data_IF_771753224209
#
_entry.id   IF_771753224209
#
_cell.length_a   1.000
_cell.length_b   1.000
_cell.length_c   1.000
_cell.angle_alpha   90.00
_cell.angle_beta   90.00
_cell.angle_gamma   90.00
#
_symmetry.space_group_name_H-M   'P 1'
#
loop_
_entity.id
_entity.type
_entity.pdbx_description
1 polymer ?
#
# COMPACT_ATOMS: atom_id res chain seq x y z
N UNK A 1 13.11 -15.11 -62.58
CA UNK A 1 13.32 -14.43 -60.98
C UNK A 1 11.23 -13.22 -61.07
N UNK A 2 10.42 -13.97 -61.66
CA UNK A 2 8.71 -13.63 -61.89
C UNK A 2 7.84 -14.12 -61.15
N UNK A 3 8.08 -15.74 -60.69
CA UNK A 3 7.39 -16.32 -60.31
C UNK A 3 6.97 -16.25 -59.04
N UNK A 4 7.98 -15.58 -57.66
CA UNK A 4 7.99 -16.04 -56.45
C UNK A 4 7.06 -15.52 -55.65
N UNK A 5 7.05 -13.66 -56.12
CA UNK A 5 6.20 -12.66 -56.12
C UNK A 5 4.94 -12.78 -55.48
N UNK A 6 4.30 -13.75 -56.69
CA UNK A 6 2.78 -13.98 -56.35
C UNK A 6 2.35 -14.86 -55.50
N UNK A 7 2.51 -15.90 -54.67
CA UNK A 7 2.12 -16.46 -53.96
C UNK A 7 2.19 -15.35 -52.81
N UNK A 8 3.19 -14.56 -52.23
CA UNK A 8 3.44 -13.99 -51.09
C UNK A 8 1.75 -12.92 -51.09
N UNK A 9 1.03 -12.53 -52.26
CA UNK A 9 -0.08 -11.26 -52.10
C UNK A 9 -1.52 -12.33 -51.75
N UNK A 10 -1.34 -13.47 -52.33
CA UNK A 10 -2.67 -14.42 -51.83
C UNK A 10 -2.78 -15.01 -50.25
N UNK A 11 -1.91 -14.73 -49.18
CA UNK A 11 -1.89 -15.08 -47.63
C UNK A 11 -2.49 -14.14 -47.06
N UNK A 12 -2.19 -12.57 -47.62
CA UNK A 12 -2.12 -11.50 -46.71
C UNK A 12 -3.79 -10.75 -46.91
N UNK A 13 -4.76 -11.65 -47.68
CA UNK A 13 -6.16 -11.41 -47.90
C UNK A 13 -6.78 -11.83 -47.25
N UNK A 14 -6.50 -13.27 -46.41
CA UNK A 14 -7.08 -14.01 -45.68
C UNK A 14 -7.32 -13.58 -44.14
N UNK A 15 -6.59 -12.48 -43.82
CA UNK A 15 -6.67 -11.95 -42.20
C UNK A 15 -7.33 -10.61 -41.71
N UNK A 16 -7.79 -10.53 -43.07
CA UNK A 16 -9.13 -9.32 -42.47
C UNK A 16 -10.73 -9.25 -42.32
N UNK A 17 -10.91 -10.87 -42.31
CA UNK A 17 -12.14 -11.17 -41.99
C UNK A 17 -12.12 -11.27 -40.65
N UNK A 18 -11.81 -10.40 -39.78
CA UNK A 18 -12.72 -10.80 -38.34
C UNK A 18 -13.66 -10.01 -38.15
N UNK A 19 -15.28 -10.37 -38.13
CA UNK A 19 -16.56 -9.81 -38.14
C UNK A 19 -16.32 -8.41 -37.17
N UNK A 20 -16.80 -7.42 -36.92
CA UNK A 20 -16.86 -6.78 -36.23
C UNK A 20 -17.71 -7.21 -34.63
N UNK A 21 -17.19 -6.61 -33.15
CA UNK A 21 -17.77 -7.03 -32.78
C UNK A 21 -19.52 -6.52 -32.40
N UNK A 22 -19.97 -8.10 -31.96
CA UNK A 22 -21.54 -8.02 -32.54
C UNK A 22 -22.16 -7.46 -30.96
N UNK A 23 -23.04 -6.97 -30.90
CA UNK A 23 -23.74 -6.79 -29.61
C UNK A 23 -24.24 -8.12 -29.04
N UNK A 24 -24.58 -8.76 -29.99
CA UNK A 24 -24.84 -10.00 -29.63
C UNK A 24 -23.76 -10.72 -28.81
N UNK A 25 -22.50 -10.45 -28.68
CA UNK A 25 -21.39 -11.31 -28.43
C UNK A 25 -21.48 -10.74 -26.68
N UNK A 26 -22.11 -9.80 -26.39
CA UNK A 26 -22.24 -9.48 -25.07
C UNK A 26 -23.37 -10.18 -24.16
N UNK A 27 -23.88 -10.88 -24.88
CA UNK A 27 -24.99 -11.88 -23.86
C UNK A 27 -24.30 -12.25 -22.33
N UNK A 28 -24.64 -11.58 -21.71
CA UNK A 28 -24.57 -11.42 -20.11
C UNK A 28 -24.70 -12.62 -19.78
N UNK A 29 -23.55 -13.81 -19.67
CA UNK A 29 -23.60 -15.02 -18.38
C UNK A 29 -23.36 -14.64 -17.58
N UNK A 30 -25.04 -14.91 -16.66
CA UNK A 30 -25.46 -14.71 -14.93
C UNK A 30 -23.92 -15.67 -14.09
N UNK A 31 -22.75 -14.86 -14.32
CA UNK A 31 -21.96 -14.88 -13.09
C UNK A 31 -22.42 -14.44 -12.28
N UNK A 32 -22.84 -15.94 -11.14
CA UNK A 32 -22.93 -15.64 -10.28
C UNK A 32 -21.98 -15.01 -9.38
N UNK A 33 -22.54 -13.80 -8.60
CA UNK A 33 -21.83 -12.74 -7.98
C UNK A 33 -21.45 -13.77 -6.93
N UNK A 34 -19.87 -13.66 -7.22
CA UNK A 34 -18.80 -13.54 -6.27
C UNK A 34 -18.63 -12.77 -5.51
N UNK A 35 -18.23 -13.13 -4.23
CA UNK A 35 -17.90 -12.17 -3.07
C UNK A 35 -17.19 -11.53 -3.28
N UNK A 36 -17.24 -10.19 -4.20
CA UNK A 36 -16.27 -8.96 -4.24
C UNK A 36 -15.47 -8.59 -3.21
N UNK A 37 -14.33 -7.77 -3.26
CA UNK A 37 -13.63 -7.02 -2.22
C UNK A 37 -14.61 -5.86 -1.79
N UNK A 38 -14.17 -5.98 -0.01
CA UNK A 38 -14.83 -5.20 0.44
C UNK A 38 -15.42 -3.95 0.04
N UNK A 39 -16.24 -2.97 0.35
CA UNK A 39 -16.12 -2.10 0.42
C UNK A 39 -15.55 -1.09 0.45
N UNK A 40 -14.75 0.12 -0.26
CA UNK A 40 -13.80 0.54 0.13
C UNK A 40 -14.58 1.82 1.52
N UNK A 41 -13.93 1.98 2.51
CA UNK A 41 -14.09 2.67 3.84
C UNK A 41 -13.46 4.11 3.49
N UNK A 42 -14.08 5.14 4.30
CA UNK A 42 -14.20 6.44 4.26
C UNK A 42 -12.53 7.02 4.91
N UNK A 43 -12.65 8.17 4.65
CA UNK A 43 -11.06 8.83 4.84
C UNK A 43 -11.47 9.15 6.83
N UNK A 44 -10.55 8.42 7.61
CA UNK A 44 -10.44 8.91 9.24
C UNK A 44 -10.32 10.07 9.12
N UNK A 45 -11.54 10.75 9.97
CA UNK A 45 -10.67 12.25 10.43
C UNK A 45 -9.71 12.14 11.47
N UNK A 46 -8.69 13.09 11.66
CA UNK A 46 -7.24 12.69 11.71
C UNK A 46 -7.16 14.75 12.88
N UNK A 47 -8.37 15.88 13.03
CA UNK A 47 -8.33 16.52 14.09
C UNK A 47 -7.84 15.67 15.43
N UNK A 48 -7.13 16.46 16.34
CA UNK A 48 -6.14 15.97 17.39
C UNK A 48 -5.78 14.49 17.19
N UNK A 49 -5.46 13.92 16.42
CA UNK A 49 -4.35 12.68 16.72
C UNK A 49 -2.89 13.37 16.53
N UNK A 50 -1.96 12.72 17.66
CA UNK A 50 -0.93 12.91 17.61
C UNK A 50 -0.13 11.22 17.70
N UNK A 51 0.96 11.69 17.28
CA UNK A 51 2.25 10.59 17.60
C UNK A 51 2.72 10.65 18.50
N UNK A 52 2.56 8.84 19.27
CA UNK A 52 3.28 9.03 20.83
C UNK A 52 3.78 7.36 20.64
N UNK A 53 4.91 7.01 21.80
CA UNK A 53 5.49 5.77 22.30
C UNK A 53 4.24 5.07 22.42
N UNK A 54 4.18 3.64 22.16
CA UNK A 54 3.59 2.60 22.57
C UNK A 54 3.51 2.51 24.10
N UNK A 55 2.49 2.70 25.20
CA UNK A 55 2.29 2.44 26.06
C UNK A 55 2.76 0.74 26.43
N UNK A 56 2.85 0.25 25.36
CA UNK A 56 2.66 -1.65 25.90
C UNK A 56 4.03 -1.74 25.26
N UNK A 57 4.84 -1.44 24.10
CA UNK A 57 5.44 -2.10 23.41
C UNK A 57 6.66 -1.17 23.69
N UNK A 58 7.78 -1.60 24.02
CA UNK A 58 8.95 -1.14 23.54
C UNK A 58 9.79 -1.22 21.91
N UNK A 59 9.88 0.51 21.52
CA UNK A 59 10.43 0.42 20.27
C UNK A 59 9.47 0.54 19.22
N UNK A 60 8.28 0.96 19.56
CA UNK A 60 7.38 1.53 18.73
C UNK A 60 6.37 2.90 19.09
N UNK A 61 5.99 3.39 18.02
CA UNK A 61 5.43 4.27 18.22
C UNK A 61 4.04 4.49 17.32
N UNK A 62 2.90 5.09 17.81
CA UNK A 62 1.78 5.13 17.29
C UNK A 62 1.26 6.55 16.87
N UNK A 63 0.51 6.58 15.73
CA UNK A 63 -0.69 7.32 15.78
C UNK A 63 -1.92 7.33 15.81
N UNK A 64 -3.00 8.07 16.38
CA UNK A 64 -4.12 8.10 16.12
C UNK A 64 -4.89 9.29 17.61
N UNK A 65 -5.84 9.22 17.98
CA UNK A 65 -6.53 10.66 18.67
C UNK A 65 -6.23 9.36 19.72
N UNK A 66 -5.90 10.33 21.20
CA UNK A 66 -5.37 9.89 22.15
C UNK A 66 -7.26 9.33 23.00
N UNK A 67 -6.87 8.03 23.67
CA UNK A 67 -7.90 7.02 23.86
C UNK A 67 -8.91 6.42 22.97
N UNK A 68 -8.94 6.82 21.90
CA UNK A 68 -8.91 5.73 20.60
C UNK A 68 -8.19 4.74 20.00
N UNK A 69 -8.51 3.84 19.59
CA UNK A 69 -7.50 3.01 18.70
C UNK A 69 -6.53 3.51 17.89
N UNK A 70 -5.38 2.74 17.98
CA UNK A 70 -4.58 3.89 17.04
C UNK A 70 -4.36 3.65 15.20
N UNK A 71 -4.39 4.52 14.67
CA UNK A 71 -5.28 4.49 13.16
C UNK A 71 -3.75 4.05 12.42
N UNK A 72 -2.64 4.47 13.00
CA UNK A 72 -1.35 3.59 12.26
C UNK A 72 -0.15 3.54 13.16
N UNK A 73 1.29 3.03 13.18
CA UNK A 73 1.81 2.57 13.88
C UNK A 73 3.26 2.12 13.06
N UNK A 74 4.22 2.74 13.66
CA UNK A 74 5.39 2.15 13.49
C UNK A 74 6.22 1.50 14.54
N UNK A 75 7.02 0.67 13.90
CA UNK A 75 7.65 -0.88 15.01
C UNK A 75 9.54 -0.66 14.35
N UNK A 76 10.11 -0.81 15.33
CA UNK A 76 11.51 -1.11 14.97
C UNK A 76 12.00 -2.80 14.66
N UNK A 77 12.37 -2.85 13.82
CA UNK A 77 12.48 -4.95 13.81
C UNK A 77 13.96 -5.36 13.02
N UNK A 78 13.81 -6.65 12.88
CA UNK A 78 14.96 -6.32 12.16
C UNK A 78 14.56 -7.58 10.67
N UNK A 79 15.38 -6.84 9.65
CA UNK A 79 15.26 -7.65 8.40
C UNK A 79 16.87 -8.44 7.80
N UNK A 80 16.43 -9.41 8.45
CA UNK A 80 17.80 -10.33 8.47
C UNK A 80 18.93 -9.85 9.56
N UNK A 81 20.74 -8.96 8.91
CA UNK A 81 21.19 -8.33 9.79
C UNK A 81 21.83 -6.43 9.51
N UNK A 82 19.94 -6.24 9.01
CA UNK A 82 19.76 -4.91 8.88
C UNK A 82 18.38 -4.64 9.82
N UNK A 83 18.67 -3.18 10.18
CA UNK A 83 17.43 -2.66 10.88
C UNK A 83 16.15 -2.70 9.60
N UNK A 84 14.76 -2.59 10.49
CA UNK A 84 13.61 -2.43 9.76
C UNK A 84 12.77 -1.82 10.34
N UNK A 85 11.63 -1.17 9.60
CA UNK A 85 10.65 -0.82 10.08
C UNK A 85 9.47 -1.15 9.76
N UNK A 86 8.50 -1.65 10.48
CA UNK A 86 7.63 -2.33 10.26
C UNK A 86 6.20 -1.11 10.37
N UNK A 87 5.52 -1.07 9.73
CA UNK A 87 4.26 -0.14 9.39
C UNK A 87 2.69 -0.81 9.58
N UNK A 88 2.52 -0.78 10.22
CA UNK A 88 0.82 -1.31 10.39
C UNK A 88 -0.14 0.18 10.15
N UNK A 89 -0.83 -0.17 9.62
CA UNK A 89 -2.24 0.84 9.03
C UNK A 89 -3.28 -0.14 9.98
N UNK A 90 -3.81 0.36 10.54
CA UNK A 90 -5.06 -0.01 11.45
C UNK A 90 -6.74 0.24 10.51
N UNK A 91 -6.22 0.03 9.50
CA UNK A 91 -7.67 -0.39 8.63
C UNK A 91 -8.03 -1.24 8.13
N UNK A 92 -9.37 -2.11 8.46
CA UNK A 92 -9.41 -3.58 8.13
C UNK A 92 -8.64 -4.07 6.28
N UNK A 93 -8.21 -4.83 6.49
CA UNK A 93 -7.56 -5.53 5.12
C UNK A 93 -8.61 -6.90 4.82
N UNK A 94 -9.00 -7.54 3.61
CA UNK A 94 -9.50 -8.46 3.13
C UNK A 94 -8.58 -9.54 3.45
N UNK A 95 -8.89 -10.80 3.71
CA UNK A 95 -7.32 -11.79 3.96
C UNK A 95 -7.05 -12.01 2.42
N UNK A 96 -5.55 -11.90 2.13
CA UNK A 96 -4.78 -12.11 1.11
C UNK A 96 -4.91 -11.04 0.05
N UNK A 97 -5.22 -9.66 0.64
CA UNK A 97 -5.61 -8.55 -0.11
C UNK A 97 -4.07 -8.00 -0.48
N UNK A 98 -3.81 -7.26 -1.19
CA UNK A 98 -2.34 -7.10 -1.82
C UNK A 98 -2.72 -5.15 -1.87
N UNK A 99 -1.73 -4.25 -1.97
CA UNK A 99 -2.00 -3.10 -2.70
C UNK A 99 -0.83 -2.32 -2.58
N UNK A 100 -0.64 -1.30 -3.27
CA UNK A 100 0.29 -0.22 -2.80
C UNK A 100 0.26 1.20 -2.21
N UNK A 101 0.41 1.16 -0.57
CA UNK A 101 0.01 2.07 -0.21
C UNK A 101 1.51 3.24 -0.78
N UNK A 102 0.50 4.52 -0.94
CA UNK A 102 1.13 5.43 -1.42
C UNK A 102 1.30 6.87 -0.13
N UNK A 103 2.41 6.96 0.00
CA UNK A 103 2.86 8.03 1.07
C UNK A 103 3.38 9.09 0.28
N UNK A 104 2.76 10.33 0.49
CA UNK A 104 2.91 11.76 -0.14
C UNK A 104 3.11 12.44 0.94
N UNK A 105 4.11 13.57 1.13
CA UNK A 105 4.91 14.08 2.49
C UNK A 105 5.89 14.71 2.15
N UNK A 106 6.44 15.99 2.88
CA UNK A 106 8.07 16.51 2.93
C UNK A 106 8.86 16.41 1.76
N UNK A 107 8.06 16.72 0.61
CA UNK A 107 8.41 16.80 -0.56
C UNK A 107 8.92 15.22 -1.34
N UNK A 108 8.40 14.40 -0.97
CA UNK A 108 8.62 12.90 -1.62
C UNK A 108 7.23 12.16 -1.99
N UNK A 109 7.64 11.10 -2.50
CA UNK A 109 6.71 9.94 -2.97
C UNK A 109 7.06 8.75 -3.02
N UNK A 110 6.60 8.19 -1.67
CA UNK A 110 7.04 6.44 -1.93
C UNK A 110 5.48 5.46 -1.93
N UNK A 111 6.07 4.71 -2.98
CA UNK A 111 4.97 3.24 -3.09
C UNK A 111 5.30 2.69 -2.55
N UNK A 112 4.37 1.88 -1.21
CA UNK A 112 5.60 0.87 -0.54
C UNK A 112 4.17 -0.61 -1.00
N UNK A 113 4.60 -1.53 -1.38
CA UNK A 113 3.98 -2.56 -1.22
C UNK A 113 3.60 -2.98 0.31
N UNK A 114 2.04 -3.25 0.32
CA UNK A 114 1.36 -3.34 1.79
C UNK A 114 0.26 -4.75 1.86
N UNK A 115 0.33 -5.35 2.22
CA UNK A 115 -0.43 -6.67 2.44
C UNK A 115 -1.39 -6.86 3.75
N UNK A 116 -2.05 -7.66 3.45
CA UNK A 116 -3.18 -7.77 4.70
C UNK A 116 -2.45 -8.96 5.57
N UNK A 117 -2.32 -8.56 6.50
CA UNK A 117 -1.46 -9.36 8.03
C UNK A 117 -2.82 -9.36 9.42
N UNK A 118 -2.97 -10.74 9.53
CA UNK A 118 -3.31 -11.25 10.74
C UNK A 118 -2.82 -10.66 11.83
N UNK A 119 -3.71 -10.31 12.71
CA UNK A 119 -2.83 -8.93 14.14
C UNK A 119 -4.25 -9.44 15.12
N UNK A 120 -3.75 -10.28 15.76
CA UNK A 120 -4.65 -10.18 17.06
C UNK A 120 -5.98 -11.13 16.24
N UNK A 121 -7.11 -10.44 16.50
CA UNK A 121 -8.11 -11.02 15.79
C UNK A 121 -8.72 -9.72 14.54
N UNK A 122 -8.07 -9.34 14.22
CA UNK A 122 -8.25 -8.29 12.65
C UNK A 122 -7.12 -9.36 11.74
N UNK A 123 -7.25 -8.54 10.67
CA UNK A 123 -6.58 -8.56 9.29
C UNK A 123 -6.04 -6.82 9.11
N UNK A 124 -4.98 -6.62 8.76
CA UNK A 124 -4.60 -5.38 9.00
C UNK A 124 -3.32 -4.85 7.74
N UNK A 125 -3.86 -3.86 7.60
CA UNK A 125 -2.28 -3.19 6.60
C UNK A 125 -1.15 -3.55 6.95
N UNK A 126 -0.15 -4.16 6.63
CA UNK A 126 0.92 -4.18 7.20
C UNK A 126 2.19 -4.09 5.90
N UNK A 127 3.32 -4.00 6.07
CA UNK A 127 4.94 -3.50 5.65
C UNK A 127 5.94 -3.29 6.20
N UNK A 128 7.29 -4.46 5.91
CA UNK A 128 7.93 -4.18 6.44
C UNK A 128 9.28 -3.65 5.53
N UNK A 129 9.90 -2.87 5.94
CA UNK A 129 10.94 -1.99 4.93
C UNK A 129 12.53 -1.93 5.73
N UNK A 130 13.39 -1.97 4.91
CA UNK A 130 14.74 -1.58 5.26
C UNK A 130 14.59 -0.31 6.30
N UNK A 131 14.79 -0.02 7.45
CA UNK A 131 15.12 1.21 7.89
C UNK A 131 16.30 2.31 7.40
N UNK A 132 16.56 1.77 6.19
CA UNK A 132 17.56 2.46 5.36
C UNK A 132 17.31 2.79 3.62
N UNK A 133 15.77 2.17 3.68
CA UNK A 133 14.82 2.48 2.02
C UNK A 133 14.87 4.15 2.02
N UNK A 134 15.50 4.55 0.36
CA UNK A 134 14.60 5.90 0.44
C UNK A 134 13.61 6.58 0.75
N UNK A 135 12.53 5.40 0.33
CA UNK A 135 11.33 5.21 0.00
C UNK A 135 10.83 6.09 1.86
N UNK A 136 11.29 5.73 3.25
CA UNK A 136 11.58 5.71 4.41
C UNK A 136 10.84 7.74 4.55
N UNK A 137 11.86 8.38 3.99
CA UNK A 137 12.29 9.85 3.97
C UNK A 137 10.88 10.59 3.36
N UNK A 138 10.13 10.37 3.14
CA UNK A 138 8.93 10.75 3.04
C UNK A 138 8.09 10.77 4.67
N UNK A 139 8.80 10.63 5.64
CA UNK A 139 8.35 10.23 7.07
C UNK A 139 9.51 11.30 7.86
N UNK A 140 10.36 11.45 7.06
CA UNK A 140 11.71 11.92 8.09
C UNK A 140 11.80 13.70 8.16
N UNK A 141 10.78 14.37 7.46
CA UNK A 141 10.43 15.52 7.64
C UNK A 141 9.23 15.86 8.71
N UNK A 142 8.87 17.24 9.32
CA UNK A 142 7.78 17.71 10.02
C UNK A 142 6.54 18.25 9.29
N UNK A 143 6.00 18.21 8.08
CA UNK A 143 5.53 18.54 7.51
C UNK A 143 4.07 17.57 7.50
N UNK A 144 3.50 17.68 7.18
CA UNK A 144 1.48 16.70 6.98
C UNK A 144 2.27 15.74 5.93
N UNK A 145 2.00 14.97 5.81
CA UNK A 145 1.80 13.58 5.52
C UNK A 145 0.92 12.32 5.12
N UNK A 146 0.45 12.61 3.73
CA UNK A 146 -0.54 11.56 3.51
C UNK A 146 -0.65 10.25 2.88
N UNK A 147 -0.96 9.41 3.79
CA UNK A 147 -0.81 7.76 3.45
C UNK A 147 -2.17 7.15 3.01
N UNK A 148 -2.33 6.49 1.86
CA UNK A 148 -3.21 6.73 0.67
C UNK A 148 -3.39 4.86 0.37
N UNK A 149 -4.19 3.98 0.96
CA UNK A 149 -4.47 2.73 0.50
C UNK A 149 -5.62 2.39 -0.44
N UNK A 150 -5.74 1.73 -1.08
CA UNK A 150 -6.99 1.73 -2.44
C UNK A 150 -7.92 0.47 -1.17
N UNK A 151 -8.98 0.97 -1.18
CA UNK A 151 -9.74 0.12 -0.04
C UNK A 151 -10.42 0.55 0.91
N UNK A 152 -8.90 1.27 1.72
CA UNK A 152 -8.52 1.59 2.87
C UNK A 152 -8.88 3.30 3.35
N UNK A 153 -9.11 3.74 2.58
CA UNK A 153 -9.02 5.46 2.19
C UNK A 153 -7.59 6.10 2.17
N UNK A 154 -7.79 7.81 2.62
CA UNK A 154 -6.57 8.12 2.73
C UNK A 154 -6.78 8.72 4.56
N UNK A 155 -5.49 8.14 5.11
CA UNK A 155 -5.16 8.61 6.07
C UNK A 155 -4.15 9.93 6.29
N UNK A 156 -4.24 11.29 6.87
CA UNK A 156 -3.51 12.23 7.11
C UNK A 156 -3.00 12.08 8.30
N UNK A 157 -1.47 12.44 8.53
CA UNK A 157 -0.47 12.18 9.11
C UNK A 157 -0.40 13.91 9.97
N UNK A 158 -0.56 14.20 10.46
CA UNK A 158 -0.31 15.56 11.36
C UNK A 158 0.80 15.77 11.30
N UNK A 159 1.46 16.89 11.38
CA UNK A 159 3.41 17.69 11.21
C UNK A 159 3.48 17.48 12.54
N UNK A 160 4.71 16.38 12.32
CA UNK A 160 5.46 16.26 13.52
C UNK A 160 6.94 15.44 13.21
N UNK A 161 7.98 15.68 14.20
CA UNK A 161 8.91 15.66 14.09
C UNK A 161 9.23 13.55 14.33
N UNK A 162 8.54 13.33 15.09
CA UNK A 162 8.37 11.61 15.92
C UNK A 162 8.76 10.75 15.06
N UNK A 163 8.07 11.27 13.46
CA UNK A 163 8.73 9.22 12.62
C UNK A 163 10.07 9.55 12.14
N UNK A 164 10.60 10.57 11.82
CA UNK A 164 11.46 11.13 11.83
C UNK A 164 12.74 10.28 12.91
N UNK A 165 12.54 10.85 13.73
CA UNK A 165 12.87 10.82 15.01
C UNK A 165 13.19 9.12 14.99
N UNK A 166 12.25 8.67 15.08
CA UNK A 166 12.06 6.93 15.55
C UNK A 166 12.73 6.26 14.11
N UNK A 167 12.47 6.77 12.78
CA UNK A 167 14.00 6.02 11.71
C UNK A 167 15.27 6.41 12.00
N UNK A 168 15.36 7.51 12.72
CA UNK A 168 17.01 7.58 13.26
C UNK A 168 17.44 6.44 14.05
N UNK A 169 16.73 6.71 15.59
CA UNK A 169 16.88 5.71 16.82
C UNK A 169 16.79 4.33 16.01
N UNK A 170 15.79 3.97 15.29
CA UNK A 170 16.19 2.90 14.58
C UNK A 170 17.51 2.28 14.09
N UNK A 171 17.19 3.14 12.58
CA UNK A 171 18.98 2.93 12.24
C UNK A 171 19.67 2.56 12.74
N UNK A 172 20.27 3.58 14.09
CA UNK A 172 21.43 3.96 14.87
C UNK A 172 21.07 2.20 15.77
N UNK A 173 20.28 1.41 16.12
CA UNK A 173 20.49 0.13 16.76
C UNK A 173 20.75 -0.76 16.39
N UNK A 174 21.68 -1.41 16.73
CA UNK A 174 22.50 -2.62 16.63
C UNK A 174 21.32 -3.69 15.90
N UNK A 175 21.30 -4.56 15.02
CA UNK A 175 20.70 -5.23 14.71
C UNK A 175 21.19 -6.97 15.32
N UNK A 176 20.04 -7.43 16.19
CA UNK A 176 20.35 -8.52 16.82
C UNK A 176 20.75 -9.59 16.22
#
# INVERSE_FOLDING_TARGET
MMLRCACLVLVLAASACKPPPTDADMASRDVAAQDGPSAPIDSPDTEGAIWSDSPITTGRIIYGIPGQPPLLAMGCGDMGDHPSILITRYAPADEGAEAMAAFIGNGHVARIPIDATEIDNGSFWRTEVSAFSEDLEVLTGTREIAVTIPGAGRLVLNPSQRPGAFIEDCRASPSV
#
